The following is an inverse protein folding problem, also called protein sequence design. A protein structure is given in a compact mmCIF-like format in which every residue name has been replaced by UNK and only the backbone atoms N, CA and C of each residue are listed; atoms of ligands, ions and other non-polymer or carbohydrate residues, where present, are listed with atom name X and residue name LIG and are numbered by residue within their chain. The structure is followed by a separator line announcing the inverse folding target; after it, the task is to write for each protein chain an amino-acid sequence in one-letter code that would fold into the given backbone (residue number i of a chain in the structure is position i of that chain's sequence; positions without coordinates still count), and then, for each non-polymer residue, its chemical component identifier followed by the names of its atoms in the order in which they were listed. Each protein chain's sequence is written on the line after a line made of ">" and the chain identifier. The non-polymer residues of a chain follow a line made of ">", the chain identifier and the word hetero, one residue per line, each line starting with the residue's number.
data_IF_658032074763
#
_entry.id   IF_658032074763
#
_cell.length_a   1.000
_cell.length_b   1.000
_cell.length_c   1.000
_cell.angle_alpha   90.00
_cell.angle_beta   90.00
_cell.angle_gamma   90.00
#
_symmetry.space_group_name_H-M   'P 1'
#
loop_
_entity.id
_entity.type
_entity.pdbx_description
1 polymer ?
#
# COMPACT_ATOMS: atom_id res chain seq x y z
N UNK A 1 -10.33 14.91 -10.66
CA UNK A 1 -9.55 14.48 -11.27
C UNK A 1 -9.62 12.66 -11.72
N UNK A 2 -9.95 11.88 -12.87
CA UNK A 2 -9.62 10.31 -12.66
C UNK A 2 -8.75 9.89 -13.25
N UNK A 3 -7.87 9.20 -13.16
CA UNK A 3 -6.73 8.52 -13.40
C UNK A 3 -6.51 6.95 -13.26
N UNK A 4 -5.98 6.15 -13.81
CA UNK A 4 -5.55 4.80 -13.33
C UNK A 4 -4.10 4.71 -12.67
N UNK A 5 -3.32 4.29 -11.79
CA UNK A 5 -2.02 4.33 -11.41
C UNK A 5 -2.28 2.43 -11.61
N UNK A 6 -0.84 2.21 -12.17
CA UNK A 6 -0.90 0.65 -12.47
C UNK A 6 0.72 0.20 -11.81
N UNK A 7 0.83 -1.29 -11.03
CA UNK A 7 1.89 -1.27 -10.53
C UNK A 7 2.28 -2.80 -11.38
N UNK A 8 2.73 -2.92 -12.27
CA UNK A 8 3.33 -3.74 -13.11
C UNK A 8 4.60 -3.38 -13.20
N UNK A 9 5.17 -4.75 -14.34
CA UNK A 9 6.65 -4.60 -14.63
C UNK A 9 6.81 -3.80 -16.17
N UNK A 10 6.49 -2.97 -15.65
CA UNK A 10 6.38 -1.41 -17.14
C UNK A 10 6.98 -0.62 -15.83
N UNK A 11 6.74 0.02 -14.52
CA UNK A 11 7.26 0.89 -13.55
C UNK A 11 8.34 0.35 -13.17
N UNK A 12 9.11 1.59 -12.71
CA UNK A 12 10.63 0.98 -12.10
C UNK A 12 11.36 0.24 -11.35
N UNK A 13 10.07 -0.28 -10.23
CA UNK A 13 10.34 -1.17 -8.77
C UNK A 13 9.76 -2.34 -9.47
N UNK A 14 8.68 -2.49 -10.16
CA UNK A 14 8.61 -3.73 -10.43
C UNK A 14 9.14 -4.65 -11.65
N UNK A 15 9.54 -3.73 -12.33
CA UNK A 15 10.44 -4.14 -13.43
C UNK A 15 11.91 -4.96 -12.57
N UNK A 16 12.45 -5.00 -11.85
CA UNK A 16 14.01 -5.50 -11.27
C UNK A 16 12.84 -6.52 -10.34
N UNK A 17 11.80 -6.79 -9.79
CA UNK A 17 11.21 -7.74 -9.33
C UNK A 17 11.07 -9.10 -10.14
N UNK A 18 11.54 -10.43 -9.65
CA UNK A 18 11.33 -11.40 -10.47
C UNK A 18 10.05 -11.70 -10.72
N UNK A 19 10.17 -12.60 -12.22
CA UNK A 19 8.33 -12.91 -12.58
C UNK A 19 8.30 -14.26 -11.70
N UNK A 20 7.29 -14.77 -11.05
CA UNK A 20 6.98 -15.90 -10.82
C UNK A 20 5.89 -16.31 -12.00
N UNK A 21 6.11 -17.72 -12.74
CA UNK A 21 5.62 -18.03 -13.71
C UNK A 21 4.33 -18.66 -13.69
N UNK A 22 4.14 -19.01 -12.87
CA UNK A 22 2.92 -19.54 -12.59
C UNK A 22 1.58 -19.16 -11.66
N UNK A 23 2.37 -18.19 -10.94
CA UNK A 23 1.12 -16.92 -10.01
C UNK A 23 0.79 -17.62 -9.08
N UNK A 24 -0.15 -17.29 -8.45
CA UNK A 24 -0.70 -17.69 -7.08
C UNK A 24 -2.34 -17.48 -7.22
N UNK A 25 -2.75 -18.28 -6.42
CA UNK A 25 -4.63 -18.83 -6.78
C UNK A 25 -5.05 -17.64 -5.29
N UNK A 26 -4.33 -17.71 -4.26
CA UNK A 26 -4.72 -16.70 -2.97
C UNK A 26 -4.15 -15.38 -4.25
N UNK A 27 -5.77 -14.79 -3.42
CA UNK A 27 -7.20 -14.84 -2.18
C UNK A 27 -8.21 -15.40 -3.00
N UNK A 28 -8.15 -15.96 -4.19
CA UNK A 28 -9.18 -16.37 -4.73
C UNK A 28 -9.37 -18.37 -4.43
N UNK A 29 -9.91 -18.94 -3.37
CA UNK A 29 -9.50 -19.83 -3.34
C UNK A 29 -11.07 -20.38 -2.74
N UNK A 30 -11.56 -21.64 -3.18
CA UNK A 30 -13.36 -21.60 -2.82
C UNK A 30 -13.09 -22.51 -1.48
N UNK A 31 -11.72 -22.99 -0.93
CA UNK A 31 -12.10 -23.61 0.23
C UNK A 31 -11.86 -21.88 1.49
N UNK A 32 -11.70 -20.70 1.16
CA UNK A 32 -11.56 -19.73 2.14
C UNK A 32 -10.03 -18.98 2.04
N UNK A 33 -10.11 -17.45 2.64
CA UNK A 33 -8.87 -17.33 2.59
C UNK A 33 -8.87 -15.60 3.06
N UNK A 34 -7.77 -14.98 4.30
CA UNK A 34 -7.48 -13.97 4.46
C UNK A 34 -6.15 -13.46 3.86
N UNK A 35 -6.08 -12.70 3.67
CA UNK A 35 -4.92 -12.26 2.72
C UNK A 35 -5.10 -10.64 2.58
N UNK A 36 -3.75 -10.47 3.48
CA UNK A 36 -2.82 -9.08 3.19
C UNK A 36 -1.66 -8.73 2.43
N UNK A 37 -2.14 -7.56 1.48
CA UNK A 37 -1.27 -7.52 0.51
C UNK A 37 -0.37 -6.17 0.80
N UNK A 38 0.43 -5.38 0.34
CA UNK A 38 1.07 -4.08 -0.02
C UNK A 38 1.37 -3.26 -1.94
N UNK A 39 0.95 -1.95 -1.66
CA UNK A 39 1.29 -1.44 -2.77
C UNK A 39 2.07 -0.17 -2.42
N UNK A 40 3.12 -0.17 -2.46
CA UNK A 40 3.94 0.92 -2.04
C UNK A 40 3.63 2.37 -3.20
N UNK A 41 4.03 3.31 -3.11
CA UNK A 41 3.69 4.57 -3.96
C UNK A 41 4.67 4.61 -5.21
N UNK A 42 6.17 3.80 -5.01
CA UNK A 42 7.28 3.56 -5.81
C UNK A 42 6.83 2.46 -6.90
N UNK A 43 6.34 1.32 -6.34
CA UNK A 43 5.32 0.43 -7.35
C UNK A 43 4.21 0.96 -8.13
N UNK A 44 3.71 2.43 -8.25
CA UNK A 44 2.90 2.74 -9.26
C UNK A 44 3.63 4.05 -9.78
N UNK A 45 5.03 4.04 -9.82
CA UNK A 45 5.69 5.32 -10.55
C UNK A 45 5.45 6.68 -10.15
N UNK A 46 4.87 6.41 -8.31
CA UNK A 46 4.47 8.29 -8.23
C UNK A 46 6.10 8.63 -7.40
N UNK A 47 6.12 9.94 -7.46
CA UNK A 47 7.33 10.73 -6.73
C UNK A 47 6.43 10.82 -5.46
N UNK A 48 7.64 11.41 -4.13
CA UNK A 48 7.13 11.62 -2.87
C UNK A 48 6.89 13.28 -2.88
N UNK A 49 6.86 13.53 -3.86
CA UNK A 49 7.13 15.38 -3.67
C UNK A 49 5.99 15.65 -4.94
N UNK A 50 5.03 15.00 -5.73
CA UNK A 50 4.17 15.68 -6.44
C UNK A 50 2.98 15.65 -5.82
N UNK A 51 2.86 16.59 -6.12
CA UNK A 51 1.11 16.92 -4.40
C UNK A 51 -0.28 16.73 -5.46
N UNK A 52 -0.06 16.11 -6.59
CA UNK A 52 -0.80 15.49 -7.56
C UNK A 52 -1.22 14.08 -7.23
N UNK A 53 -0.21 13.67 -6.69
CA UNK A 53 -0.53 12.19 -6.08
C UNK A 53 -0.22 11.96 -4.76
N UNK A 54 -1.50 13.04 -3.76
CA UNK A 54 -1.46 13.15 -2.47
C UNK A 54 -2.98 13.03 -2.08
N UNK A 55 -3.37 12.54 -0.96
CA UNK A 55 -4.94 12.15 -0.79
C UNK A 55 -5.98 11.96 -1.77
N UNK A 56 -5.42 10.83 -2.93
CA UNK A 56 -5.82 9.89 -3.41
C UNK A 56 -7.09 9.37 -3.07
N UNK A 57 -8.39 9.01 -3.60
CA UNK A 57 -8.93 8.17 -3.24
C UNK A 57 -9.55 7.24 -4.21
N UNK A 58 -9.31 5.99 -3.60
CA UNK A 58 -9.50 4.54 -4.51
C UNK A 58 -10.78 4.49 -4.63
N UNK A 59 -11.16 4.58 -6.09
CA UNK A 59 -12.28 4.18 -6.76
C UNK A 59 -12.44 2.93 -7.26
N UNK A 60 -11.70 2.22 -7.65
CA UNK A 60 -11.59 0.58 -8.01
C UNK A 60 -10.25 0.44 -7.94
N UNK A 61 -10.42 -1.53 -7.98
CA UNK A 61 -8.94 -2.33 -7.73
C UNK A 61 -9.07 -3.09 -8.97
N UNK A 62 -7.48 -3.71 -9.72
CA UNK A 62 -7.70 -4.77 -10.49
C UNK A 62 -6.61 -4.89 -10.24
N UNK A 63 -7.14 -6.71 -10.30
CA UNK A 63 -5.61 -7.71 -10.56
C UNK A 63 -5.02 -8.45 -12.14
N UNK A 64 -3.55 -8.65 -12.38
CA UNK A 64 -3.51 -9.07 -13.09
C UNK A 64 -3.59 -10.75 -13.24
N UNK A 65 -4.39 -11.15 -14.46
CA UNK A 65 -4.28 -13.18 -14.82
C UNK A 65 -2.85 -13.15 -15.15
N UNK A 66 -2.17 -14.71 -14.69
CA UNK A 66 -1.04 -15.06 -15.17
C UNK A 66 -1.34 -15.10 -16.67
N UNK A 67 -0.83 -14.63 -17.53
CA UNK A 67 -0.75 -14.78 -19.03
C UNK A 67 -2.32 -14.60 -19.64
N UNK A 68 -3.17 -13.36 -18.93
CA UNK A 68 -4.30 -13.38 -19.59
C UNK A 68 -5.21 -13.94 -19.31
N UNK A 69 -5.16 -15.44 -18.44
CA UNK A 69 -5.95 -16.21 -18.42
C UNK A 69 -6.82 -16.26 -17.57
N UNK A 70 -8.10 -16.10 -17.87
CA UNK A 70 -8.98 -15.91 -16.42
C UNK A 70 -10.13 -17.04 -16.99
N UNK A 71 -10.54 -17.87 -15.59
CA UNK A 71 -12.03 -18.81 -15.70
C UNK A 71 -12.91 -17.80 -14.92
N UNK A 72 -14.29 -18.30 -15.74
CA UNK A 72 -15.61 -17.53 -14.93
C UNK A 72 -15.62 -18.61 -13.75
N UNK A 73 -15.99 -17.31 -12.72
CA UNK A 73 -15.88 -17.69 -11.33
C UNK A 73 -17.05 -16.86 -10.51
N UNK A 74 -17.50 -17.42 -9.46
CA UNK A 74 -18.33 -16.99 -8.32
C UNK A 74 -18.18 -17.12 -6.69
N UNK A 75 -17.90 -16.14 -6.12
CA UNK A 75 -17.53 -16.06 -5.02
C UNK A 75 -18.55 -15.60 -4.58
N UNK A 76 -19.68 -16.43 -3.32
CA UNK A 76 -20.80 -15.70 -3.07
C UNK A 76 -20.79 -14.64 -2.06
N UNK A 77 -19.79 -15.09 -0.86
CA UNK A 77 -19.23 -14.32 -0.21
C UNK A 77 -17.47 -13.41 -0.56
N UNK A 78 -17.44 -12.22 -0.51
CA UNK A 78 -15.81 -11.58 -0.58
C UNK A 78 -15.83 -10.09 -0.43
N UNK A 79 -15.04 -9.60 1.07
CA UNK A 79 -15.08 -8.29 1.13
C UNK A 79 -13.47 -7.98 0.95
N UNK A 80 -13.73 -7.20 0.34
CA UNK A 80 -12.51 -5.77 0.69
C UNK A 80 -12.33 -4.99 1.37
N UNK A 81 -11.05 -4.78 2.30
CA UNK A 81 -11.02 -3.92 3.16
C UNK A 81 -9.28 -3.22 2.83
N UNK A 82 -9.18 -1.85 3.45
CA UNK A 82 -8.28 -0.79 2.78
C UNK A 82 -7.94 -0.06 4.10
N UNK A 83 -6.50 -0.03 4.38
CA UNK A 83 -5.70 1.10 5.40
C UNK A 83 -4.35 1.38 4.57
N UNK A 84 -3.93 2.15 5.67
CA UNK A 84 -1.66 2.42 5.83
C UNK A 84 -1.65 1.60 6.55
N UNK A 85 -0.74 0.64 5.41
CA UNK A 85 0.31 -0.12 5.89
C UNK A 85 1.70 0.28 6.85
N UNK A 86 1.71 0.02 8.30
CA UNK A 86 2.19 -0.07 9.21
C UNK A 86 4.11 -0.22 8.68
N UNK A 87 4.26 -1.36 7.58
CA UNK A 87 5.27 -1.63 6.97
C UNK A 87 5.74 -1.27 5.86
N UNK A 88 6.75 -0.87 5.33
CA UNK A 88 7.19 0.02 3.86
C UNK A 88 8.49 -1.52 3.75
N UNK A 89 7.83 -2.71 3.41
CA UNK A 89 8.85 -3.39 2.18
C UNK A 89 9.92 -2.55 1.84
N UNK A 90 11.45 -2.97 1.93
CA UNK A 90 12.70 -2.53 0.95
C UNK A 90 13.29 -3.65 0.83
N UNK A 91 13.14 -4.40 -0.59
CA UNK A 91 13.75 -5.58 -1.10
C UNK A 91 14.85 -5.51 -1.17
N UNK A 92 15.79 -4.07 -1.15
CA UNK A 92 17.57 -3.94 -1.20
C UNK A 92 17.96 -5.28 -0.42
N UNK A 93 18.69 -5.87 -1.60
CA UNK A 93 20.20 -6.79 -1.53
C UNK A 93 21.29 -6.12 -0.59
N UNK A 94 22.18 -6.88 -0.16
CA UNK A 94 23.61 -6.18 -0.12
C UNK A 94 24.34 -7.13 -1.54
N UNK A 95 25.35 -6.83 -1.46
CA UNK A 95 26.48 -7.61 -2.87
C UNK A 95 26.70 -9.04 -2.96
N UNK A 96 25.98 -9.59 -1.65
CA UNK A 96 26.36 -11.23 -1.93
C UNK A 96 24.96 -11.47 -1.36
N UNK A 97 24.09 -10.88 -1.97
CA UNK A 97 22.49 -10.82 -2.36
C UNK A 97 21.85 -11.37 -0.82
N UNK A 98 22.12 -11.27 -0.09
CA UNK A 98 21.14 -10.69 1.32
C UNK A 98 20.18 -9.97 1.40
N UNK A 99 19.17 -9.84 2.04
CA UNK A 99 18.09 -8.87 2.20
C UNK A 99 18.74 -7.53 3.52
N UNK A 100 18.96 -6.69 3.28
CA UNK A 100 19.53 -5.62 4.06
C UNK A 100 18.32 -5.16 5.22
N UNK A 101 17.13 -5.12 4.56
CA UNK A 101 16.23 -4.88 5.55
C UNK A 101 15.22 -6.40 5.26
N UNK A 102 15.30 -7.37 5.84
CA UNK A 102 14.57 -8.48 5.77
C UNK A 102 13.17 -8.12 6.82
N UNK A 103 13.46 -7.12 7.92
CA UNK A 103 12.02 -7.36 8.53
C UNK A 103 11.36 -5.51 8.49
N UNK A 104 11.53 -5.24 7.44
CA UNK A 104 10.67 -3.93 6.69
C UNK A 104 9.35 -4.61 6.17
N UNK A 105 9.06 -5.74 6.05
CA UNK A 105 7.53 -5.89 5.39
C UNK A 105 6.28 -6.45 6.65
N UNK A 106 5.15 -6.93 6.19
CA UNK A 106 4.51 -7.54 6.80
C UNK A 106 4.67 -8.34 7.66
N UNK A 107 3.87 -8.54 8.92
CA UNK A 107 3.76 -9.64 10.08
C UNK A 107 2.45 -10.54 10.13
N UNK A 108 2.67 -11.94 10.45
CA UNK A 108 2.04 -12.63 10.76
C UNK A 108 0.21 -12.25 11.23
N UNK A 109 0.50 -11.40 12.62
CA UNK A 109 -0.66 -10.92 13.23
C UNK A 109 -1.62 -10.05 12.50
N UNK A 110 -2.50 -10.12 11.83
CA UNK A 110 -3.19 -9.24 11.03
C UNK A 110 -3.23 -7.94 11.47
N UNK A 111 -3.49 -7.73 12.33
CA UNK A 111 -4.12 -6.44 13.63
C UNK A 111 -2.50 -5.38 13.71
N UNK A 112 -1.68 -6.21 13.47
CA UNK A 112 0.12 -5.40 13.54
C UNK A 112 0.37 -4.86 12.17
N UNK A 113 -0.38 -4.95 11.06
CA UNK A 113 0.31 -4.32 9.71
C UNK A 113 -0.45 -2.98 9.56
N UNK A 114 -1.81 -2.67 10.72
CA UNK A 114 -1.79 -1.69 10.73
C UNK A 114 -1.22 -0.31 11.03
N UNK A 115 -1.00 0.53 10.16
CA UNK A 115 -0.12 2.07 10.54
C UNK A 115 -0.91 2.88 12.30
N UNK A 116 -2.36 3.14 11.97
CA UNK A 116 -2.75 3.62 12.92
C UNK A 116 -4.18 3.00 13.30
N UNK A 117 -4.36 1.85 14.09
CA UNK A 117 -5.60 1.18 14.27
C UNK A 117 -6.98 1.90 14.54
N UNK A 118 -6.74 3.42 15.42
CA UNK A 118 -7.47 3.93 15.83
C UNK A 118 -7.92 5.09 15.19
N UNK A 119 -7.18 5.66 14.25
CA UNK A 119 -7.95 6.77 13.82
C UNK A 119 -7.73 6.37 12.33
N UNK A 120 -7.03 5.11 11.57
CA UNK A 120 -6.81 4.86 10.50
C UNK A 120 -7.23 3.42 10.48
N UNK A 121 -8.40 2.64 11.24
CA UNK A 121 -8.99 1.29 10.84
C UNK A 121 -9.20 1.00 9.57
N UNK A 122 -8.83 -0.54 9.80
CA UNK A 122 -9.23 -1.23 8.57
C UNK A 122 -10.75 -1.18 7.92
N UNK A 123 -10.38 -0.20 6.41
CA UNK A 123 -11.77 0.33 6.65
C UNK A 123 -12.24 -0.81 4.89
N UNK A 124 -13.23 -1.15 5.70
CA UNK A 124 -14.38 -1.78 4.48
C UNK A 124 -14.71 -1.26 3.23
N UNK A 125 -14.10 -1.69 2.12
CA UNK A 125 -14.56 -0.61 0.97
C UNK A 125 -16.02 -1.83 -0.29
N UNK A 126 -15.28 -3.13 0.15
CA UNK A 126 -16.93 -3.83 -0.34
C UNK A 126 -17.37 -4.92 0.71
N UNK A 127 -18.47 -4.58 0.93
CA UNK A 127 -18.75 -5.67 1.68
C UNK A 127 -18.96 -7.00 1.57
N UNK A 128 -19.18 -8.18 2.23
CA UNK A 128 -19.08 -9.79 2.44
C UNK A 128 -20.09 -10.30 1.26
N UNK A 129 -21.47 -9.42 1.36
CA UNK A 129 -22.33 -10.17 1.22
C UNK A 129 -22.61 -9.90 -0.32
N UNK A 130 -21.77 -8.83 -1.19
CA UNK A 130 -21.76 -8.12 -2.37
C UNK A 130 -21.28 -9.46 -3.49
N UNK A 131 -20.58 -10.20 -2.92
CA UNK A 131 -19.91 -11.29 -2.97
C UNK A 131 -18.34 -10.89 -4.58
N UNK A 132 -18.26 -11.95 -5.33
CA UNK A 132 -17.11 -11.31 -6.55
C UNK A 132 -17.52 -12.43 -7.69
N UNK A 133 -18.41 -12.18 -8.96
CA UNK A 133 -17.90 -12.69 -10.25
C UNK A 133 -16.91 -12.43 -10.78
N UNK A 134 -16.43 -13.23 -11.38
CA UNK A 134 -15.15 -13.44 -12.18
C UNK A 134 -15.62 -13.09 -13.50
N UNK A 135 -15.64 -12.91 -14.72
CA UNK A 135 -16.37 -12.95 -15.97
C UNK A 135 -14.87 -12.89 -16.85
N UNK A 136 -14.48 -13.28 -17.89
CA UNK A 136 -13.29 -13.39 -18.74
C UNK A 136 -13.45 -12.23 -19.93
N UNK A 137 -15.60 -11.64 -19.93
CA UNK A 137 -15.81 -10.75 -20.45
C UNK A 137 -15.91 -9.22 -19.81
N UNK A 138 -15.16 -9.27 -18.51
CA UNK A 138 -14.84 -7.87 -18.11
C UNK A 138 -13.35 -7.97 -18.29
N UNK A 139 -12.33 -8.46 -18.68
CA UNK A 139 -10.61 -8.31 -18.89
C UNK A 139 -10.65 -7.24 -19.80
N UNK A 140 -9.80 -6.37 -19.38
CA UNK A 140 -9.47 -5.31 -19.66
C UNK A 140 -7.98 -4.45 -20.37
N UNK A 141 -7.61 -3.94 -20.88
CA UNK A 141 -5.77 -3.87 -20.99
C UNK A 141 -6.04 -2.56 -20.51
N UNK A 142 -5.21 -2.44 -19.52
CA UNK A 142 -4.81 -1.28 -18.80
C UNK A 142 -3.61 -0.47 -19.34
N UNK A 143 -3.95 1.23 -18.95
CA UNK A 143 -2.83 2.13 -19.78
C UNK A 143 -1.04 1.53 -20.00
N UNK A 144 -1.15 0.58 -19.47
CA UNK A 144 0.40 0.29 -19.95
C UNK A 144 0.92 -1.09 -21.04
N UNK A 145 -0.95 -1.38 -21.07
CA UNK A 145 -1.28 -2.42 -21.79
C UNK A 145 -1.50 -3.72 -21.37
N UNK A 146 -1.19 -3.70 -20.04
CA UNK A 146 -1.13 -5.04 -18.87
C UNK A 146 -2.58 -5.75 -18.91
N UNK A 147 -3.13 -6.97 -19.37
CA UNK A 147 -4.54 -7.39 -19.33
C UNK A 147 -4.63 -7.34 -17.53
N UNK A 148 -5.49 -6.65 -17.22
CA UNK A 148 -5.97 -6.45 -15.34
C UNK A 148 -7.77 -7.13 -15.91
N UNK A 149 -8.22 -7.79 -15.03
CA UNK A 149 -9.33 -8.49 -14.34
C UNK A 149 -9.85 -7.43 -13.20
N UNK A 150 -10.95 -6.74 -13.27
CA UNK A 150 -11.40 -5.66 -12.19
C UNK A 150 -11.98 -6.78 -10.85
N UNK A 151 -11.69 -6.70 -9.53
CA UNK A 151 -12.12 -6.06 -8.53
C UNK A 151 -13.58 -6.01 -8.86
N UNK A 152 -15.05 -6.13 -7.47
CA UNK A 152 -15.65 -5.92 -7.37
C UNK A 152 -15.96 -4.19 -7.13
N UNK A 153 -15.13 -3.74 -5.97
CA UNK A 153 -15.12 -2.39 -5.55
C UNK A 153 -15.98 -1.69 -6.86
N UNK A 154 -16.93 -0.85 -6.23
CA UNK A 154 -18.17 -0.26 -6.49
C UNK A 154 -18.56 -0.36 -8.13
N UNK A 155 -18.27 -1.85 -8.25
CA UNK A 155 -19.11 -1.94 -9.52
C UNK A 155 -20.39 -2.60 -9.76
N UNK A 156 -21.05 -2.37 -10.23
CA UNK A 156 -23.03 -2.14 -10.71
C UNK A 156 -23.62 -1.54 -9.18
N UNK A 157 -23.07 -0.43 -9.06
CA UNK A 157 -23.81 0.07 -7.75
C UNK A 157 -23.48 1.87 -8.68
N UNK A 158 -24.88 2.69 -8.18
CA UNK A 158 -24.81 3.94 -8.57
C UNK A 158 -23.02 4.88 -7.93
N UNK A 159 -22.96 5.44 -8.57
CA UNK A 159 -21.62 6.51 -8.33
C UNK A 159 -22.15 7.25 -6.72
N UNK A 160 -23.48 7.74 -6.22
CA UNK A 160 -24.28 7.85 -5.13
C UNK A 160 -23.77 6.96 -3.59
N UNK A 161 -23.38 6.12 -3.92
CA UNK A 161 -23.28 4.84 -3.13
C UNK A 161 -21.23 3.79 -3.23
N UNK A 162 -20.47 4.91 -3.93
CA UNK A 162 -19.24 4.72 -4.24
C UNK A 162 -18.61 4.49 -2.98
N UNK A 163 -18.21 3.48 -2.35
CA UNK A 163 -17.45 3.67 -1.17
C UNK A 163 -15.86 4.04 -1.64
N UNK A 164 -15.28 4.64 -0.84
CA UNK A 164 -14.11 5.30 -1.03
C UNK A 164 -13.21 5.42 0.32
N UNK A 165 -11.40 5.10 -0.71
CA UNK A 165 -9.84 5.17 0.85
C UNK A 165 -9.49 5.66 0.26
N UNK A 166 -9.14 6.90 1.09
CA UNK A 166 -8.10 7.85 0.88
C UNK A 166 -6.91 7.53 1.42
N UNK A 167 -5.51 7.31 -0.03
CA UNK A 167 -4.14 7.14 0.53
C UNK A 167 -3.76 8.20 0.27
N UNK A 168 -1.90 7.67 0.99
CA UNK A 168 -1.67 9.12 1.15
C UNK A 168 -1.98 10.78 1.53
N UNK A 169 -3.16 9.84 2.65
CA UNK A 169 -3.88 10.97 3.52
C UNK A 169 -2.93 11.71 4.46
N UNK A 170 -2.82 13.22 3.76
CA UNK A 170 -2.13 14.35 4.94
C UNK A 170 -2.35 14.29 6.26
N UNK A 171 -3.90 14.30 6.37
CA UNK A 171 -4.88 14.69 7.47
C UNK A 171 -4.33 13.66 8.32
N UNK A 172 -3.84 11.92 8.28
CA UNK A 172 -3.41 11.31 8.91
C UNK A 172 -2.15 11.65 9.64
N UNK A 173 -1.40 11.39 10.78
CA UNK A 173 -0.57 12.14 11.70
C UNK A 173 0.18 10.77 12.29
N UNK A 174 -0.16 9.72 11.88
CA UNK A 174 0.79 8.54 11.95
C UNK A 174 2.05 8.42 11.39
N UNK A 175 2.61 7.65 12.40
CA UNK A 175 4.47 7.31 11.41
C UNK A 175 4.63 6.08 12.06
N UNK A 176 5.22 5.27 10.70
CA UNK A 176 5.49 3.82 10.84
C UNK A 176 6.91 3.46 10.17
N UNK A 177 6.76 2.20 9.40
CA UNK A 177 7.91 1.94 8.76
C UNK A 177 9.38 1.89 9.34
N UNK A 178 9.18 1.28 10.81
CA UNK A 178 10.46 1.12 11.32
C UNK A 178 11.86 0.38 11.31
N UNK A 179 11.91 -0.68 10.09
CA UNK A 179 12.59 -1.58 10.14
C UNK A 179 13.32 -1.64 8.58
N UNK A 180 12.78 -0.32 8.09
CA UNK A 180 13.40 0.33 6.56
C UNK A 180 14.55 0.94 5.78
N UNK A 181 14.79 1.31 5.03
CA UNK A 181 15.70 2.63 4.31
C UNK A 181 15.01 3.82 5.11
N UNK A 182 13.43 3.95 5.02
CA UNK A 182 12.58 5.47 5.65
C UNK A 182 11.83 5.55 4.63
N UNK A 183 11.41 6.90 4.16
CA UNK A 183 10.48 7.02 3.36
C UNK A 183 10.87 6.62 2.25
N UNK A 184 12.46 6.69 1.66
CA UNK A 184 13.17 6.43 0.24
C UNK A 184 13.23 4.85 0.66
N UNK A 185 12.70 4.04 -0.28
CA UNK A 185 13.39 3.16 -0.31
C UNK A 185 14.39 2.78 -1.21
N UNK A 186 15.49 1.75 -0.82
CA UNK A 186 16.70 1.64 -1.70
C UNK A 186 16.48 1.41 -2.33
N UNK A 187 16.18 0.41 -3.24
CA UNK A 187 15.80 0.45 -5.04
C UNK A 187 15.71 1.52 -5.42
N UNK A 188 14.32 2.20 -5.49
CA UNK A 188 14.17 3.33 -6.00
C UNK A 188 15.40 4.21 -6.05
N UNK A 189 15.87 4.54 -5.10
CA UNK A 189 17.47 5.31 -5.35
C UNK A 189 18.17 4.81 -6.55
N UNK A 190 18.01 3.74 -6.40
CA UNK A 190 19.25 2.70 -7.18
C UNK A 190 18.51 3.14 -8.52
N UNK A 191 17.90 2.60 -8.83
CA UNK A 191 16.60 2.07 -9.87
C UNK A 191 16.71 3.42 -10.80
N UNK A 192 16.05 4.77 -10.06
CA UNK A 192 16.14 6.09 -10.65
C UNK A 192 17.48 7.01 -10.95
N UNK A 193 18.39 6.55 -10.50
CA UNK A 193 19.54 7.21 -10.91
C UNK A 193 19.73 8.31 -10.08
N UNK A 194 18.70 8.57 -9.02
CA UNK A 194 18.36 9.58 -8.48
C UNK A 194 19.57 10.16 -7.95
N UNK A 195 20.58 11.45 -7.79
CA UNK A 195 21.59 11.61 -7.29
C UNK A 195 21.51 10.75 -5.48
N UNK A 196 22.61 10.30 -5.53
CA UNK A 196 23.04 10.11 -4.17
C UNK A 196 22.70 11.39 -3.46
N UNK A 197 21.31 11.82 -2.75
CA UNK A 197 21.28 12.90 -1.93
C UNK A 197 22.70 12.84 -1.38
N UNK A 198 23.52 14.10 -0.56
CA UNK A 198 24.16 13.90 0.44
C UNK A 198 23.98 13.12 1.49
N UNK A 199 23.00 12.59 1.88
CA UNK A 199 22.19 11.95 2.79
C UNK A 199 21.80 10.28 2.37
N UNK A 200 22.72 9.57 1.61
CA UNK A 200 22.45 8.88 1.83
C UNK A 200 23.38 7.61 1.38
N UNK A 201 23.78 7.15 2.81
CA UNK A 201 25.00 5.73 2.87
C UNK A 201 24.01 5.42 4.39
N UNK A 202 24.02 3.92 3.83
CA UNK A 202 23.85 2.79 4.47
C UNK A 202 24.86 2.75 5.90
N UNK A 203 24.09 2.20 7.06
CA UNK A 203 24.91 1.73 8.58
C UNK A 203 26.81 1.76 8.05
N UNK A 204 27.07 3.38 7.70
CA UNK A 204 28.60 3.58 7.52
C UNK A 204 28.20 4.59 7.83
N UNK A 205 28.69 5.17 9.01
CA UNK A 205 29.06 6.89 9.45
C UNK A 205 27.70 8.48 8.68
N UNK A 206 26.75 7.87 9.72
CA UNK A 206 26.38 9.57 9.71
C UNK A 206 25.42 9.87 8.63
N UNK A 207 24.72 9.09 8.44
CA UNK A 207 23.56 10.29 7.52
C UNK A 207 22.04 10.50 7.29
N UNK A 208 21.34 11.41 7.43
CA UNK A 208 19.66 11.31 7.83
C UNK A 208 18.43 11.40 6.46
N UNK A 209 17.73 10.36 6.46
CA UNK A 209 17.01 10.43 5.58
C UNK A 209 15.95 11.59 5.62
N UNK A 210 14.75 12.33 4.55
CA UNK A 210 14.00 12.96 5.02
C UNK A 210 13.20 12.75 5.83
N UNK A 211 12.45 11.12 5.94
CA UNK A 211 12.17 10.62 6.96
C UNK A 211 12.36 9.32 7.36
N UNK A 212 13.38 9.36 8.63
CA UNK A 212 14.25 7.97 8.67
C UNK A 212 13.20 6.79 9.28
N UNK A 213 13.55 5.56 8.99
CA UNK A 213 12.71 4.64 9.62
C UNK A 213 12.19 4.43 10.89
N UNK A 214 10.46 4.53 11.24
CA UNK A 214 9.99 4.16 12.15
C UNK A 214 8.80 6.26 12.42
N UNK A 215 9.57 6.96 11.66
CA UNK A 215 9.01 8.36 11.29
C UNK A 215 8.36 8.73 9.89
N UNK A 216 8.16 7.58 9.24
CA UNK A 216 7.38 7.36 7.86
C UNK A 216 5.92 8.51 7.88
N UNK A 217 5.76 9.11 7.23
CA UNK A 217 3.95 9.90 7.16
C UNK A 217 3.03 8.97 6.18
N UNK A 218 1.96 9.26 6.52
CA UNK A 218 0.82 8.52 6.08
C UNK A 218 0.77 8.88 4.36
N UNK A 219 1.72 9.90 3.76
CA UNK A 219 1.87 9.94 2.53
C UNK A 219 3.12 8.56 2.01
N UNK A 220 4.01 8.13 2.85
CA UNK A 220 4.86 7.27 2.30
C UNK A 220 4.78 6.13 2.68
N UNK A 221 3.44 5.64 3.31
CA UNK A 221 3.18 4.33 3.97
C UNK A 221 2.34 3.53 2.70
N UNK A 222 2.62 2.32 2.52
CA UNK A 222 1.49 1.58 1.45
C UNK A 222 0.61 1.73 1.51
N UNK A 223 -0.45 1.41 0.95
CA UNK A 223 -1.62 0.86 0.42
C UNK A 223 -1.34 -0.44 1.24
N UNK A 224 -2.22 -1.05 2.46
CA UNK A 224 -2.99 -2.69 2.52
C UNK A 224 -3.53 -2.67 2.08
N UNK A 225 -4.04 -3.84 1.38
CA UNK A 225 -5.11 -4.24 0.88
C UNK A 225 -5.63 -5.66 1.47
N UNK A 226 -6.56 -5.84 2.18
CA UNK A 226 -7.15 -6.87 2.39
C UNK A 226 -8.21 -8.03 1.42
N UNK A 227 -8.17 -8.97 1.21
CA UNK A 227 -9.15 -9.63 0.35
C UNK A 227 -9.14 -10.59 1.35
N UNK A 228 -10.59 -11.04 1.86
CA UNK A 228 -11.49 -12.03 2.59
C UNK A 228 -11.85 -12.54 1.53
N UNK A 229 -12.28 -14.32 1.21
CA UNK A 229 -12.90 -14.89 0.31
C UNK A 229 -13.35 -15.98 1.53
N UNK A 230 -14.54 -16.37 1.24
CA UNK A 230 -15.39 -17.15 2.05
C UNK A 230 -15.14 -18.99 1.57
N UNK A 231 -15.20 -19.47 2.21
CA UNK A 231 -15.61 -20.79 2.01
C UNK A 231 -16.95 -21.01 1.12
N UNK A 232 -16.51 -21.10 -0.21
CA UNK A 232 -17.94 -21.97 -1.42
C UNK A 232 -17.85 -22.89 -2.08
N UNK A 233 -18.11 -24.07 -1.83
CA UNK A 233 -17.97 -24.61 -2.73
C UNK A 233 -19.18 -24.76 -4.24
N UNK A 234 -19.45 -23.39 -3.98
CA UNK A 234 -19.75 -23.33 -5.77
C UNK A 234 -18.85 -22.83 -6.55
N UNK A 235 -17.80 -22.09 -6.12
CA UNK A 235 -17.05 -21.54 -6.41
C UNK A 235 -15.44 -22.41 -7.22
N UNK A 236 -14.83 -22.01 -8.37
CA UNK A 236 -13.69 -23.11 -8.35
C UNK A 236 -12.70 -23.12 -7.67
N UNK A 237 -12.24 -21.69 -7.50
CA UNK A 237 -11.29 -21.13 -7.02
C UNK A 237 -9.81 -21.03 -7.93
N UNK A 238 -10.03 -21.61 -9.20
CA UNK A 238 -8.66 -21.98 -10.37
C UNK A 238 -7.97 -20.10 -10.65
N UNK A 239 -8.63 -19.36 -10.49
CA UNK A 239 -7.85 -17.87 -10.96
C UNK A 239 -6.68 -17.75 -10.33
N UNK A 240 -5.61 -18.00 -11.41
CA UNK A 240 -3.91 -17.88 -11.12
C UNK A 240 -3.61 -16.09 -10.99
N UNK A 241 -3.25 -15.32 -10.16
CA UNK A 241 -2.64 -14.06 -10.41
C UNK A 241 -1.22 -14.02 -10.61
N UNK A 242 -0.89 -12.84 -11.48
CA UNK A 242 0.74 -12.83 -12.03
C UNK A 242 1.02 -12.08 -10.92
N UNK A 243 2.22 -12.48 -10.58
CA UNK A 243 2.84 -12.04 -9.06
C UNK A 243 4.97 -11.38 -9.43
N UNK A 244 4.94 -10.68 -9.21
CA UNK A 244 6.50 -11.17 -8.66
C UNK A 244 6.89 -11.64 -7.33
N UNK A 245 8.57 -11.93 -7.10
CA UNK A 245 8.77 -12.28 -5.81
C UNK A 245 9.86 -11.12 -5.84
N UNK A 246 9.70 -10.63 -4.59
CA UNK A 246 10.34 -9.18 -4.50
C UNK A 246 12.48 -9.39 -4.18
N UNK A 247 12.21 -10.49 -3.86
CA UNK A 247 13.91 -11.30 -3.54
C UNK A 247 13.63 -12.57 -3.89
N UNK A 248 14.89 -12.58 -5.24
CA UNK A 248 15.26 -14.00 -5.48
C UNK A 248 16.27 -14.70 -4.52
N UNK A 249 16.72 -14.28 -3.43
CA UNK A 249 17.46 -14.93 -2.67
C UNK A 249 16.84 -15.05 -1.40
N UNK A 250 16.12 -15.08 -0.91
CA UNK A 250 15.14 -15.65 0.05
C UNK A 250 13.71 -14.73 0.27
N UNK A 251 12.70 -15.29 1.47
CA UNK A 251 11.22 -14.70 1.31
C UNK A 251 10.93 -13.29 1.74
N UNK A 252 12.47 -12.69 1.80
CA UNK A 252 11.82 -11.43 2.60
C UNK A 252 12.75 -10.39 2.15
N UNK A 253 11.92 -9.24 2.52
CA UNK A 253 10.95 -8.36 3.19
C UNK A 253 9.75 -9.02 2.70
N UNK A 254 8.68 -9.39 3.65
CA UNK A 254 7.22 -10.03 3.56
C UNK A 254 6.43 -9.12 2.91
N UNK A 255 5.98 -8.84 1.39
CA UNK A 255 5.08 -8.29 1.55
C UNK A 255 3.57 -8.84 0.75
N UNK A 256 3.42 -9.98 1.68
CA UNK A 256 2.16 -10.82 1.44
C UNK A 256 1.77 -11.29 2.70
N UNK A 257 0.78 -11.57 3.53
CA UNK A 257 0.66 -12.16 4.99
C UNK A 257 -0.77 -12.75 4.79
N UNK A 258 -1.32 -14.42 5.11
CA UNK A 258 -2.23 -14.96 4.25
C UNK A 258 -2.36 -16.37 4.97
N UNK A 259 -3.84 -16.36 5.68
CA UNK A 259 -4.31 -18.02 5.47
C UNK A 259 -5.33 -18.44 4.47
N UNK A 260 -4.80 -19.45 3.94
CA UNK A 260 -5.48 -19.88 2.93
C UNK A 260 -6.17 -21.66 2.72
N UNK A 261 -6.99 -21.87 2.57
CA UNK A 261 -7.52 -22.88 2.83
C UNK A 261 -7.23 -24.68 1.72
N UNK A 262 -7.00 -24.86 1.75
CA UNK A 262 -6.05 -26.03 0.70
C UNK A 262 -6.27 -27.54 1.08
N UNK A 263 -5.91 -28.40 0.49
CA UNK A 263 -6.08 -29.63 0.62
C UNK A 263 -4.06 -30.33 1.15
N UNK A 264 -4.49 -30.75 2.80
CA UNK A 264 -2.89 -31.02 3.05
C UNK A 264 -2.44 -32.73 2.61
N UNK A 265 -1.11 -33.05 3.17
CA UNK A 265 -0.67 -34.46 2.09
C UNK A 265 -1.43 -35.68 2.76
N UNK A 266 -2.15 -35.82 3.76
CA UNK A 266 -3.03 -36.86 3.95
C UNK A 266 -4.34 -37.04 3.26
N UNK A 267 -4.67 -35.80 2.06
CA UNK A 267 -5.86 -35.81 1.41
C UNK A 267 -7.33 -34.84 2.80
N UNK A 268 -6.90 -34.46 3.10
CA UNK A 268 -7.89 -33.83 4.47
C UNK A 268 -7.93 -32.18 3.80
N UNK A 269 -9.52 -32.09 3.45
CA UNK A 269 -9.49 -30.15 3.23
C UNK A 269 -9.29 -29.62 4.64
N UNK A 270 -8.62 -28.32 4.80
CA UNK A 270 -8.44 -27.46 5.65
C UNK A 270 -9.33 -26.00 4.99
N UNK A 271 -10.72 -25.72 5.76
CA UNK A 271 -11.30 -24.58 4.65
C UNK A 271 -10.61 -23.27 6.08
N UNK A 272 -10.65 -22.50 5.42
CA UNK A 272 -9.86 -21.23 6.42
C UNK A 272 -11.46 -20.44 6.07
N UNK A 273 -11.90 -20.06 7.57
CA UNK A 273 -12.79 -18.77 7.75
C UNK A 273 -12.01 -17.93 8.34
N UNK A 274 -11.99 -16.35 7.01
CA UNK A 274 -10.95 -15.45 7.19
C UNK A 274 -11.94 -14.53 8.50
N UNK A 275 -12.63 -14.38 8.78
CA UNK A 275 -13.06 -13.94 10.24
C UNK A 275 -12.32 -14.33 11.19
N UNK A 276 -12.65 -15.50 11.04
CA UNK A 276 -11.82 -16.46 12.75
C UNK A 276 -10.29 -16.54 12.53
N UNK A 277 -9.61 -15.97 11.01
CA UNK A 277 -7.57 -15.64 11.20
C UNK A 277 -7.36 -14.66 11.98
N UNK A 278 -6.39 -14.14 13.54
CA UNK A 278 -6.24 -13.58 13.96
C UNK A 278 -4.66 -13.06 13.17
N UNK A 279 -4.19 -14.23 12.87
CA UNK A 279 -3.08 -14.53 12.15
C UNK A 279 -2.67 -15.07 10.98
N UNK A 280 -1.69 -15.08 9.95
CA UNK A 280 -1.66 -15.56 8.47
C UNK A 280 -0.86 -16.83 9.09
N UNK A 281 -1.83 -17.98 8.69
CA UNK A 281 -1.15 -19.38 9.02
C UNK A 281 -0.86 -20.22 8.01
N UNK A 282 -0.67 -19.30 6.63
CA UNK A 282 -0.45 -19.98 5.30
C UNK A 282 -1.34 -20.85 4.69
N UNK A 283 -0.93 -22.09 3.79
CA UNK A 283 -1.71 -22.57 3.28
C UNK A 283 -1.26 -23.89 2.72
N UNK A 284 -1.88 -24.43 1.71
CA UNK A 284 -1.02 -25.94 1.22
C UNK A 284 -1.00 -25.21 -0.23
N UNK A 285 0.27 -26.21 -0.86
CA UNK A 285 0.97 -26.58 -2.49
C UNK A 285 0.47 -27.73 -2.51
N UNK A 286 -0.81 -27.34 -3.77
CA UNK A 286 -0.91 -28.49 -4.33
C UNK A 286 -0.10 -29.22 -5.63
N UNK A 287 0.53 -28.26 -5.46
CA UNK A 287 1.89 -28.73 -6.62
C UNK A 287 3.59 -29.47 -5.89
N UNK A 288 3.37 -29.43 -4.71
CA UNK A 288 4.27 -29.31 -3.60
C UNK A 288 5.02 -31.53 -4.34
N UNK A 289 6.65 -31.73 -4.11
CA UNK A 289 6.77 -32.73 -4.33
C UNK A 289 7.86 -33.22 -2.94
N UNK A 290 7.71 -34.52 -2.56
CA UNK A 290 7.35 -35.50 -3.65
C UNK A 290 5.75 -35.86 -3.23
N UNK A 291 5.08 -35.22 -2.39
CA UNK A 291 4.12 -35.33 -1.73
C UNK A 291 2.72 -34.20 -2.01
N UNK A 292 2.03 -33.89 -3.14
CA UNK A 292 1.24 -32.77 -3.03
C UNK A 292 0.47 -32.72 -1.58
N UNK A 293 0.02 -30.78 -1.68
CA UNK A 293 -0.51 -30.46 -0.40
C UNK A 293 0.20 -30.21 1.08
N UNK A 294 1.65 -29.73 0.79
CA UNK A 294 2.65 -29.53 1.99
C UNK A 294 2.68 -28.21 2.10
N UNK A 295 2.28 -27.74 3.43
CA UNK A 295 1.71 -26.46 3.95
C UNK A 295 3.09 -25.26 3.74
N UNK A 296 2.23 -24.46 2.93
CA UNK A 296 3.63 -22.94 2.52
C UNK A 296 3.32 -22.30 4.36
N UNK A 297 4.38 -21.22 4.21
CA UNK A 297 4.22 -20.39 5.23
C UNK A 297 3.39 -19.54 5.29
N UNK A 298 2.74 -18.49 6.27
CA UNK A 298 1.57 -17.63 5.86
C UNK A 298 2.58 -16.25 5.58
N UNK A 299 3.71 -16.03 5.82
CA UNK A 299 4.51 -14.82 4.74
C UNK A 299 5.10 -14.91 4.16
N UNK A 300 5.27 -14.50 2.86
CA UNK A 300 6.38 -14.27 1.87
C UNK A 300 5.93 -13.07 0.76
N UNK A 301 7.30 -13.16 -0.04
CA UNK A 301 7.75 -11.68 -0.93
C UNK A 301 7.02 -11.57 -2.08
N UNK A 302 5.85 -12.64 -2.04
CA UNK A 302 5.03 -11.89 -3.39
C UNK A 302 4.01 -11.05 -3.67
N UNK A 303 4.20 -9.97 -4.30
CA UNK A 303 4.38 -8.74 -4.61
C UNK A 303 3.41 -8.85 -6.05
N UNK A 304 1.85 -8.76 -5.86
CA UNK A 304 0.83 -8.86 -6.98
C UNK A 304 0.98 -7.66 -8.01
N UNK A 305 0.53 -7.90 -9.25
CA UNK A 305 0.69 -7.21 -10.54
C UNK A 305 -0.45 -6.51 -10.60
N UNK A 306 -1.42 -5.60 -10.47
CA UNK A 306 -2.78 -5.29 -10.68
C UNK A 306 -2.82 -3.46 -11.04
N UNK A 307 -3.73 -2.98 -10.74
CA UNK A 307 -3.67 -1.66 -10.97
C UNK A 307 -4.77 -0.77 -10.10
N UNK A 308 -5.06 0.71 -9.53
CA UNK A 308 -5.86 1.16 -8.94
C UNK A 308 -6.16 2.28 -9.71
N UNK A 309 -7.65 2.41 -9.27
CA UNK A 309 -8.10 3.67 -10.10
C UNK A 309 -8.40 4.83 -9.28
N UNK A 310 -8.18 6.04 -9.65
CA UNK A 310 -7.93 6.56 -8.39
C UNK A 310 -8.54 7.90 -8.80
N UNK A 311 -9.29 9.32 -7.92
CA UNK A 311 -10.12 10.01 -7.94
C UNK A 311 -9.45 10.68 -6.94
N UNK A 312 -8.98 12.52 -7.11
CA UNK A 312 -8.73 12.96 -6.47
C UNK A 312 -10.32 13.89 -6.53
N UNK A 313 -10.53 13.55 -4.66
CA UNK A 313 -12.05 14.59 -4.31
C UNK A 313 -11.20 15.30 -3.23
N UNK A 314 -10.64 15.39 -2.40
CA UNK A 314 -9.92 16.33 -1.57
C UNK A 314 -8.30 16.90 -1.59
N UNK A 315 -8.44 18.26 -1.72
CA UNK A 315 -7.51 18.45 -2.07
C UNK A 315 -7.32 19.67 -0.67
N UNK A 316 -5.75 19.01 -0.18
CA UNK A 316 -5.33 19.65 0.82
C UNK A 316 -3.95 20.41 0.32
N UNK A 317 -4.09 21.91 1.51
CA UNK A 317 -2.75 22.62 1.27
C UNK A 317 -2.61 22.90 2.31
N UNK A 318 -1.45 22.98 2.82
CA UNK A 318 -0.27 23.25 3.84
C UNK A 318 0.17 25.13 3.95
N UNK A 319 0.26 25.70 5.17
CA UNK A 319 1.24 26.70 5.33
C UNK A 319 2.45 26.17 5.76
N UNK A 320 3.58 27.12 5.77
CA UNK A 320 4.50 26.59 6.03
C UNK A 320 4.06 27.04 7.95
N UNK A 321 4.99 26.50 8.39
CA UNK A 321 4.84 26.68 10.33
C UNK A 321 5.67 28.07 10.49
N UNK A 322 4.94 28.99 11.20
CA UNK A 322 5.41 30.30 11.77
C UNK A 322 5.19 30.54 13.20
N UNK A 323 6.48 30.56 13.45
CA UNK A 323 7.06 30.76 15.19
C UNK A 323 5.50 31.88 16.01
N UNK A 324 5.05 31.55 17.01
CA UNK A 324 4.86 33.14 17.86
C UNK A 324 6.26 32.93 18.74
N UNK A 325 6.26 34.15 19.71
CA UNK A 325 7.12 34.61 20.28
C UNK A 325 7.68 33.28 21.19
N UNK A 326 9.22 33.52 21.32
CA UNK A 326 10.00 34.91 21.80
C UNK A 326 10.49 35.12 20.33
N UNK A 327 10.97 34.58 19.33
CA UNK A 327 11.51 34.56 18.52
C UNK A 327 11.05 34.87 16.83
N UNK A 328 9.28 34.63 17.22
CA UNK A 328 8.41 35.01 16.47
C UNK A 328 7.76 35.94 16.33
N UNK A 329 5.99 35.73 15.97
CA UNK A 329 5.12 37.43 16.07
C UNK A 329 4.86 37.22 17.36
N UNK A 330 5.64 38.59 18.16
CA UNK A 330 5.08 38.84 19.61
C UNK A 330 3.75 38.94 19.94
N UNK A 331 3.00 39.25 19.21
CA UNK A 331 1.26 39.53 19.40
C UNK A 331 0.59 39.11 17.91
N UNK A 332 0.52 37.97 17.72
CA UNK A 332 -0.67 36.98 16.29
C UNK A 332 -1.41 38.14 15.96
N UNK A 333 -2.14 38.57 15.26
CA UNK A 333 -3.63 38.71 15.09
C UNK A 333 -4.36 37.54 15.08
N UNK A 334 -4.65 36.92 15.80
CA UNK A 334 -5.75 35.75 15.34
C UNK A 334 -7.41 36.22 14.80
N UNK A 335 -7.27 36.57 13.20
CA UNK A 335 -8.23 37.04 13.25
C UNK A 335 -8.98 35.57 12.31
N UNK A 336 -10.45 35.81 12.06
CA UNK A 336 -10.98 34.20 11.14
C UNK A 336 -10.49 34.34 10.08
N UNK A 337 -10.51 33.54 9.29
CA UNK A 337 -10.06 32.81 7.82
C UNK A 337 -10.88 33.48 7.04
N UNK A 338 -10.64 34.44 6.07
CA UNK A 338 -11.10 34.54 5.09
C UNK A 338 -11.24 33.50 3.70
N UNK A 339 -12.35 32.70 3.15
CA UNK A 339 -12.16 31.72 2.35
C UNK A 339 -12.48 32.09 0.94
N UNK A 340 -11.73 31.80 -0.24
CA UNK A 340 -12.60 32.42 -1.62
C UNK A 340 -12.65 31.31 -1.75
N UNK A 341 -13.64 31.41 -3.28
CA UNK A 341 -14.73 31.89 -2.91
C UNK A 341 -15.27 31.34 -1.31
N UNK A 342 -16.37 32.14 -1.15
CA UNK A 342 -17.33 32.32 0.20
C UNK A 342 -17.99 30.99 0.28
N UNK A 343 -18.45 30.56 1.26
CA UNK A 343 -19.22 29.15 1.63
C UNK A 343 -20.98 29.28 -0.32
N UNK A 344 -21.40 30.19 0.46
CA UNK A 344 -22.22 30.82 -0.51
C UNK A 344 -21.97 30.52 -1.95
N UNK A 345 -21.11 30.79 -2.52
CA UNK A 345 -20.41 30.97 -3.60
C UNK A 345 -19.71 29.81 -4.13
N UNK A 346 -19.84 28.88 -2.80
CA UNK A 346 -19.00 27.42 -3.54
C UNK A 346 -20.10 26.48 -4.27
N UNK A 347 -19.78 25.93 -5.66
CA UNK A 347 -20.33 25.10 -6.33
C UNK A 347 -21.06 23.98 -5.35
N UNK A 348 -22.45 23.33 -5.65
CA UNK A 348 -23.39 22.58 -4.70
C UNK A 348 -22.22 20.99 -5.04
N UNK A 349 -22.53 20.93 -3.63
CA UNK A 349 -21.56 19.49 -3.01
C UNK A 349 -20.03 19.97 -2.66
N UNK A 350 -19.54 20.91 -2.94
CA UNK A 350 -18.12 21.32 -2.41
C UNK A 350 -17.74 22.51 -1.18
N UNK A 351 -17.00 21.87 -0.62
CA UNK A 351 -16.59 22.88 0.78
C UNK A 351 -15.20 23.05 1.16
N UNK A 352 -14.63 24.31 1.40
CA UNK A 352 -13.78 24.39 1.58
C UNK A 352 -13.69 24.49 3.47
N UNK A 353 -12.20 23.65 4.19
CA UNK A 353 -12.44 23.48 4.99
C UNK A 353 -10.84 23.81 5.78
N UNK A 354 -11.10 24.75 6.68
CA UNK A 354 -9.70 25.15 7.97
C UNK A 354 -9.55 24.77 8.82
N UNK A 355 -8.41 23.78 8.86
CA UNK A 355 -7.70 23.10 10.00
C UNK A 355 -6.85 24.07 10.61
N UNK A 356 -6.56 24.33 12.10
CA UNK A 356 -5.35 24.83 12.41
C UNK A 356 -4.13 24.05 13.17
N UNK A 357 -3.12 23.76 12.53
CA UNK A 357 -1.96 23.08 13.95
C UNK A 357 -1.21 23.74 14.65
N UNK A 358 -0.61 23.59 15.72
CA UNK A 358 0.22 23.91 16.56
C UNK A 358 1.03 22.35 16.66
N UNK A 359 2.28 23.28 16.57
CA UNK A 359 3.64 22.55 17.56
C UNK A 359 4.21 23.37 18.42
N UNK A 360 4.87 22.37 19.13
CA UNK A 360 5.25 23.19 20.52
C UNK A 360 7.13 23.00 20.43
N UNK A 361 7.39 22.24 19.03
CA UNK A 361 8.67 22.17 18.58
C UNK A 361 8.45 21.60 16.77
N UNK A 362 8.97 22.22 15.98
CA UNK A 362 9.24 21.92 14.77
C UNK A 362 10.44 21.51 14.15
N UNK A 363 10.90 20.41 13.42
CA UNK A 363 12.56 20.62 12.97
C UNK A 363 12.35 20.91 11.09
N UNK A 364 12.96 21.88 11.26
CA UNK A 364 13.33 21.91 9.44
C UNK A 364 14.01 20.96 9.49
N UNK A 365 14.03 20.31 7.77
CA UNK A 365 15.21 19.63 7.22
C UNK A 365 16.20 20.19 6.89
N UNK A 366 16.22 21.38 7.05
CA UNK A 366 17.62 22.45 6.92
C UNK A 366 18.26 22.30 8.58
N UNK A 367 17.36 22.09 9.53
CA UNK A 367 18.18 22.16 11.06
C UNK A 367 18.82 20.63 11.01
N UNK A 368 18.57 19.54 10.62
CA UNK A 368 19.63 18.24 10.75
C UNK A 368 21.03 18.19 9.90
N UNK A 369 21.12 18.98 8.85
CA UNK A 369 22.42 19.19 8.32
C UNK A 369 23.08 20.95 8.34
N UNK A 370 24.33 20.98 8.92
CA UNK A 370 25.04 22.18 8.93
C UNK A 370 25.71 22.20 7.94
N UNK A 371 25.23 23.00 6.54
CA UNK A 371 25.97 23.41 5.45
C UNK A 371 27.45 24.24 5.68
N UNK A 372 28.02 23.43 5.81
CA UNK A 372 29.76 23.72 5.77
C UNK A 372 29.70 25.48 5.78
N UNK A 373 29.34 26.23 5.08
CA UNK A 373 29.53 27.55 4.70
C UNK A 373 28.41 28.47 4.84
N UNK A 374 27.30 28.25 5.63
CA UNK A 374 25.85 29.16 5.84
C UNK A 374 26.53 29.66 7.19
N UNK A 375 26.39 30.90 7.28
CA UNK A 375 26.54 31.43 8.74
C UNK A 375 25.39 30.69 9.62
N UNK A 376 25.52 31.02 10.57
CA UNK A 376 24.22 30.11 11.27
C UNK A 376 23.34 31.02 11.46
N UNK A 377 22.07 31.14 11.27
CA UNK A 377 20.87 31.73 11.75
C UNK A 377 21.13 32.04 12.94
N UNK A 378 21.18 33.43 13.35
CA UNK A 378 21.36 33.83 14.79
C UNK A 378 19.67 33.84 14.98
N UNK A 379 19.35 33.02 15.64
CA UNK A 379 17.89 33.19 16.05
C UNK A 379 18.22 33.71 17.76
N UNK A 380 17.68 34.80 18.02
CA UNK A 380 17.01 35.03 19.08
C UNK A 380 16.20 34.76 19.30
#
# INVERSE_FOLDING_TARGET
>A
MRYEAVHDRTQAIPAILGAAPLGVQTPLSNLGSRTMTVVRYADVGFDLTDPSNMNVDIEGLNWAPVGGQVVADNFTNFAISLSHSRFLPDEAVDPFNNPVFPGSGLVAAFANNLADPNNDPLMEVHPKERGYIVSPGDLFASTTGTLMMPYPLNRGVPQSEYRHYTWRDTALLARAATNGAGIEIANNIGVLGLPPEPEFAVAMIGYAAIQPPGDVSSMGLPLLLEFKTYPDGGALGLNSFDVSFSNGAGITPFFRAFSTGGTDTNTAIDAVEPDLEDSANGGFNPLSTPVPGVATPGLDDTFYIGSMDLVVRVSRSYSVWFGTAPSGILLPSYNPAVTEPSAAEQPEGTSIQIAYRGAAEFAHIHDMVPWPDAPAPNCV
#
